data_IF_710176057027
#
_entry.id   IF_710176057027
#
_cell.length_a   1.000
_cell.length_b   1.000
_cell.length_c   1.000
_cell.angle_alpha   90.00
_cell.angle_beta   90.00
_cell.angle_gamma   90.00
#
_symmetry.space_group_name_H-M   'P 1'
#
loop_
_entity.id
_entity.type
_entity.pdbx_description
1 polymer ?
#
# COMPACT_ATOMS: atom_id res chain seq x y z
N UNK A 1 24.09 12.75 -7.61
CA UNK A 1 22.51 12.12 -6.87
C UNK A 1 23.04 10.62 -7.12
N UNK A 2 23.06 10.49 -5.86
CA UNK A 2 23.48 8.90 -5.44
C UNK A 2 22.37 8.16 -6.05
N UNK A 3 21.03 8.50 -5.88
CA UNK A 3 20.45 7.73 -6.95
C UNK A 3 20.55 7.10 -8.69
N UNK A 4 21.43 8.48 -9.34
CA UNK A 4 21.65 7.89 -11.02
C UNK A 4 22.95 6.94 -10.47
N UNK A 5 23.63 7.43 -9.97
CA UNK A 5 25.07 6.77 -9.87
C UNK A 5 24.68 5.14 -9.40
N UNK A 6 23.67 4.53 -8.65
CA UNK A 6 23.22 3.21 -8.41
C UNK A 6 22.57 2.71 -9.42
N UNK A 7 21.66 3.51 -10.63
CA UNK A 7 21.01 3.22 -11.24
C UNK A 7 22.25 2.59 -12.52
N UNK A 8 22.65 3.40 -12.64
CA UNK A 8 23.97 2.90 -13.73
C UNK A 8 24.87 1.84 -13.40
N UNK A 9 25.45 1.73 -12.16
CA UNK A 9 26.18 0.08 -11.84
C UNK A 9 24.90 -0.81 -12.08
N UNK A 10 23.49 -0.45 -11.87
CA UNK A 10 22.39 -2.00 -12.27
C UNK A 10 22.75 -2.39 -13.65
N UNK A 11 23.10 -0.84 -14.46
CA UNK A 11 22.85 -1.29 -15.94
C UNK A 11 23.62 -1.93 -16.22
N UNK A 12 24.85 -1.01 -16.16
CA UNK A 12 26.50 -2.27 -16.75
C UNK A 12 26.07 -3.81 -16.37
N UNK A 13 25.73 -3.95 -15.78
CA UNK A 13 25.15 -5.65 -15.35
C UNK A 13 24.06 -5.99 -16.24
N UNK A 14 24.15 -6.90 -17.09
CA UNK A 14 22.39 -7.66 -17.42
C UNK A 14 21.93 -8.45 -16.46
N UNK A 15 22.82 -9.30 -15.40
CA UNK A 15 22.00 -9.82 -14.12
C UNK A 15 21.39 -9.09 -13.12
N UNK A 16 22.22 -7.66 -12.54
CA UNK A 16 21.63 -7.07 -11.95
C UNK A 16 20.52 -6.10 -12.17
N UNK A 17 20.25 -5.79 -13.91
CA UNK A 17 18.82 -5.38 -14.50
C UNK A 17 17.91 -6.34 -14.34
N UNK A 18 18.19 -7.74 -14.33
CA UNK A 18 17.03 -8.85 -14.94
C UNK A 18 16.41 -8.71 -13.07
N UNK A 19 17.75 -9.17 -12.22
CA UNK A 19 16.92 -8.89 -10.88
C UNK A 19 16.25 -7.72 -10.18
N UNK A 20 16.78 -6.12 -10.76
CA UNK A 20 15.89 -5.56 -10.34
C UNK A 20 14.63 -5.05 -11.60
N UNK A 21 14.71 -6.02 -12.28
CA UNK A 21 13.01 -6.03 -13.21
C UNK A 21 12.31 -6.78 -12.65
N UNK A 22 13.17 -7.64 -11.83
CA UNK A 22 12.03 -8.52 -10.86
C UNK A 22 11.78 -8.56 -9.97
N UNK A 23 12.41 -7.89 -9.02
CA UNK A 23 11.87 -7.24 -7.74
C UNK A 23 10.93 -5.28 -8.18
N UNK A 24 10.92 -4.77 -9.45
CA UNK A 24 10.61 -4.03 -9.48
C UNK A 24 8.73 -4.62 -10.07
N UNK A 25 9.05 -5.65 -10.57
CA UNK A 25 7.84 -6.51 -10.80
C UNK A 25 7.20 -7.05 -9.55
N UNK A 26 7.91 -7.25 -8.80
CA UNK A 26 7.41 -7.92 -7.51
C UNK A 26 6.46 -6.79 -7.06
N UNK A 27 7.23 -5.27 -6.48
CA UNK A 27 6.45 -4.81 -5.85
C UNK A 27 5.59 -3.61 -6.47
N UNK A 28 5.96 -3.74 -7.82
CA UNK A 28 4.45 -3.43 -8.54
C UNK A 28 3.24 -4.06 -8.17
N UNK A 29 3.36 -5.44 -8.04
CA UNK A 29 2.07 -6.39 -7.81
C UNK A 29 1.97 -6.08 -6.48
N UNK A 30 2.59 -5.79 -5.55
CA UNK A 30 2.40 -5.47 -4.36
C UNK A 30 1.72 -3.93 -4.01
N UNK A 31 1.83 -3.18 -4.88
CA UNK A 31 1.36 -2.05 -4.82
C UNK A 31 -0.68 -2.25 -5.71
N UNK A 32 -0.27 -2.98 -6.57
CA UNK A 32 -1.58 -3.48 -7.57
C UNK A 32 -2.60 -4.12 -6.60
N UNK A 33 -2.43 -4.87 -5.45
CA UNK A 33 -3.78 -5.54 -4.91
C UNK A 33 -3.53 -4.69 -3.79
N UNK A 34 -4.89 -3.63 -3.52
CA UNK A 34 -4.92 -2.89 -2.39
C UNK A 34 -5.13 -3.61 -1.22
N UNK A 35 -5.56 -4.92 -1.20
CA UNK A 35 -5.12 -6.26 0.06
C UNK A 35 -3.93 -6.31 0.93
N UNK A 36 -3.12 -6.45 -0.37
CA UNK A 36 -1.83 -6.49 -0.26
C UNK A 36 -1.21 -5.35 0.69
N UNK A 37 -1.86 -4.18 0.60
CA UNK A 37 -1.12 -3.02 0.91
C UNK A 37 -2.04 -2.46 2.11
N UNK A 38 -2.93 -2.94 2.19
CA UNK A 38 -3.77 -2.81 3.54
C UNK A 38 -2.74 -3.73 4.49
N UNK A 39 -2.69 -4.79 4.22
CA UNK A 39 -2.56 -6.17 4.84
C UNK A 39 -0.68 -5.29 5.81
N UNK A 40 0.36 -4.81 4.81
CA UNK A 40 1.84 -4.89 4.92
C UNK A 40 1.51 -3.65 5.64
N UNK A 41 0.74 -1.97 5.35
CA UNK A 41 0.77 -1.16 5.48
C UNK A 41 0.18 -0.95 7.18
N UNK A 42 -0.97 -1.36 7.36
CA UNK A 42 -1.76 -1.66 8.29
C UNK A 42 -1.26 -1.95 10.18
N UNK A 43 -0.38 -2.98 10.29
CA UNK A 43 0.23 -3.22 11.19
C UNK A 43 1.90 -2.22 11.48
N UNK A 44 1.90 -1.63 10.84
CA UNK A 44 2.59 -0.34 11.13
C UNK A 44 2.14 0.90 11.54
N UNK A 45 1.22 1.02 10.76
CA UNK A 45 0.50 2.40 10.63
C UNK A 45 -0.60 2.75 12.26
N UNK A 46 -0.76 0.97 12.58
CA UNK A 46 -1.20 1.38 13.74
C UNK A 46 -0.21 1.46 15.41
N UNK A 47 0.75 1.05 14.48
CA UNK A 47 2.31 1.31 15.59
C UNK A 47 2.22 2.64 15.78
N UNK A 48 2.14 3.63 14.94
CA UNK A 48 2.78 5.18 14.74
C UNK A 48 1.56 5.98 15.04
N UNK A 49 0.13 5.93 14.72
CA UNK A 49 -0.50 6.67 14.91
C UNK A 49 -1.48 6.83 16.13
N UNK A 50 -1.84 7.91 16.45
CA UNK A 50 -2.75 7.59 17.70
C UNK A 50 -4.05 7.44 17.36
N UNK A 51 -5.37 7.33 18.49
CA UNK A 51 -6.50 6.73 17.81
C UNK A 51 -7.61 7.68 17.07
N UNK A 52 -7.17 9.32 17.38
CA UNK A 52 -7.73 10.28 16.51
C UNK A 52 -7.21 10.16 14.78
N UNK A 53 -5.81 10.62 14.58
CA UNK A 53 -5.33 10.05 13.43
C UNK A 53 -5.82 9.00 12.60
N UNK A 54 -6.12 7.74 13.28
CA UNK A 54 -6.62 6.32 12.83
C UNK A 54 -7.84 6.63 12.16
N UNK A 55 -8.68 7.44 12.91
CA UNK A 55 -10.03 8.18 12.45
C UNK A 55 -10.26 8.86 11.11
N UNK A 56 -9.22 10.04 11.65
CA UNK A 56 -8.92 10.79 10.49
C UNK A 56 -8.62 10.12 9.19
N UNK A 57 -7.98 9.36 9.28
CA UNK A 57 -6.94 8.09 8.03
C UNK A 57 -8.18 7.91 7.51
N UNK A 58 -8.63 7.12 8.60
CA UNK A 58 -10.42 6.01 7.74
C UNK A 58 -11.05 7.35 7.24
N UNK A 59 -11.53 8.15 7.34
CA UNK A 59 -11.93 8.94 6.62
C UNK A 59 -12.26 9.35 5.32
N UNK A 60 -10.58 9.81 5.35
CA UNK A 60 -9.49 9.97 4.07
C UNK A 60 -10.04 9.17 3.41
N UNK A 61 -9.91 7.41 3.52
CA UNK A 61 -9.57 6.63 2.55
C UNK A 61 -11.14 6.29 2.75
N UNK A 62 -12.51 6.47 3.53
CA UNK A 62 -13.57 6.74 2.79
C UNK A 62 -14.09 7.77 1.55
N UNK A 63 -13.74 8.64 1.61
CA UNK A 63 -13.95 10.13 0.70
C UNK A 63 -13.22 9.28 -0.48
N UNK A 64 -11.96 9.19 -0.34
CA UNK A 64 -11.15 8.39 -1.53
C UNK A 64 -11.97 7.04 -2.38
N UNK A 65 -12.84 6.41 -1.63
CA UNK A 65 -13.28 5.26 -1.90
C UNK A 65 -14.56 5.30 -2.78
N UNK A 66 -15.45 6.62 -1.74
CA UNK A 66 -16.49 6.88 -2.78
C UNK A 66 -16.31 7.83 -3.89
N UNK A 67 -15.39 8.45 -3.82
CA UNK A 67 -14.97 9.58 -5.46
C UNK A 67 -14.37 8.98 -6.41
N UNK A 68 -13.99 7.49 -6.54
CA UNK A 68 -13.96 6.54 -7.85
C UNK A 68 -15.09 6.17 -8.66
N UNK A 69 -15.07 6.82 -10.12
CA UNK A 69 -15.83 6.33 -11.23
C UNK A 69 -16.72 5.06 -10.80
N UNK A 70 -16.09 4.38 -9.76
CA UNK A 70 -17.16 3.32 -9.52
C UNK A 70 -17.31 2.96 -8.10
N UNK A 71 -18.69 3.27 -7.87
CA UNK A 71 -18.86 2.30 -6.35
C UNK A 71 -19.15 0.95 -6.93
N UNK A 72 -17.78 0.23 -6.90
CA UNK A 72 -18.22 -1.73 -6.45
C UNK A 72 -18.58 -1.99 -5.54
N UNK A 73 -18.71 -3.01 -5.27
CA UNK A 73 -19.45 -3.59 -3.82
C UNK A 73 -17.90 -4.21 -3.18
N UNK A 74 -16.83 -4.35 -3.72
CA UNK A 74 -15.72 -4.59 -3.47
C UNK A 74 -15.04 -3.49 -2.16
N UNK A 75 -15.09 -2.26 -2.20
CA UNK A 75 -14.89 -1.32 -1.17
C UNK A 75 -14.79 -1.57 0.54
N UNK A 76 -16.31 -2.21 0.14
CA UNK A 76 -16.89 -2.50 1.61
C UNK A 76 -15.74 -4.03 2.55
N UNK A 77 -15.63 -4.60 1.42
CA UNK A 77 -14.53 -5.65 2.24
C UNK A 77 -13.20 -5.14 2.40
N UNK A 78 -13.45 -4.29 1.51
CA UNK A 78 -11.64 -3.78 1.75
C UNK A 78 -11.05 -2.76 2.66
N UNK A 79 -12.45 -2.07 3.03
CA UNK A 79 -12.55 -1.39 4.36
C UNK A 79 -12.25 -2.07 5.57
N UNK A 80 -13.42 -3.05 5.52
CA UNK A 80 -13.56 -3.79 6.61
C UNK A 80 -12.17 -4.14 7.33
N UNK A 81 -11.83 -4.76 6.41
CA UNK A 81 -10.30 -5.80 6.45
C UNK A 81 -9.08 -4.41 7.10
N UNK A 82 -9.48 -3.36 6.48
CA UNK A 82 -8.77 -2.16 7.23
C UNK A 82 -8.61 -2.07 8.17
N UNK A 83 -9.92 -1.64 9.18
CA UNK A 83 -10.82 -1.25 10.21
C UNK A 83 -10.42 -2.23 11.11
N UNK A 84 -10.45 -4.08 10.93
CA UNK A 84 -10.13 -5.21 11.51
C UNK A 84 -8.52 -4.90 11.66
N UNK A 85 -7.85 -4.45 10.42
CA UNK A 85 -5.81 -4.41 10.81
C UNK A 85 -5.54 -3.30 11.60
N UNK A 86 -6.28 -1.72 11.72
CA UNK A 86 -6.24 -1.14 12.45
C UNK A 86 -6.87 -1.11 13.99
N UNK A 87 -7.35 -2.17 14.22
CA UNK A 87 -7.82 -2.30 15.59
C UNK A 87 -9.24 -1.88 16.15
N UNK A 88 -10.35 -1.10 15.38
CA UNK A 88 -11.38 -1.43 15.69
C UNK A 88 -12.03 -2.44 16.03
N UNK A 89 -13.60 -2.16 16.49
CA UNK A 89 -14.25 -3.11 16.81
C UNK A 89 -15.07 -2.93 15.61
N UNK A 90 -15.26 -4.18 14.90
CA UNK A 90 -16.29 -4.60 13.58
C UNK A 90 -16.94 -5.65 13.98
N UNK A 91 -18.68 -5.01 13.78
CA UNK A 91 -19.42 -6.22 13.84
C UNK A 91 -19.83 -6.59 12.94
#
# INVERSE_FOLDING_TARGET
AIIREVIAQIAESPKKTDEAIVYAKWAAAQVDDTTIVIDKLAPFLRGRLDPHERDDLLSMLNRVAQGGEQSLKIPDQRMLRLRQKLGFEVN
#
